data_IF_139226059964
#
_entry.id   IF_139226059964
#
_cell.length_a   1.000
_cell.length_b   1.000
_cell.length_c   1.000
_cell.angle_alpha   90.00
_cell.angle_beta   90.00
_cell.angle_gamma   90.00
#
_symmetry.space_group_name_H-M   'P 1'
#
loop_
_entity.id
_entity.type
_entity.pdbx_description
1 polymer ?
#
# COMPACT_ATOMS: atom_id res chain seq x y z
N UNK A 1 5.31 2.97 -12.15
CA UNK A 1 3.89 3.25 -13.00
C UNK A 1 3.79 3.16 -14.24
N UNK A 2 3.21 2.36 -15.04
CA UNK A 2 3.11 2.70 -16.75
C UNK A 2 1.78 3.45 -16.86
N UNK A 3 1.50 4.61 -17.99
CA UNK A 3 0.37 4.92 -18.07
C UNK A 3 0.30 5.13 -19.74
N UNK A 4 -1.11 4.85 -19.98
CA UNK A 4 -1.71 4.84 -21.44
C UNK A 4 -2.69 5.91 -21.75
N UNK A 5 -2.32 6.77 -22.53
CA UNK A 5 -3.84 7.82 -22.94
C UNK A 5 -3.66 6.79 -24.01
N UNK A 6 -5.09 6.32 -24.80
CA UNK A 6 -5.57 6.75 -25.97
C UNK A 6 -6.26 8.08 -26.40
N UNK A 7 -6.21 8.76 -27.48
CA UNK A 7 -6.25 9.97 -27.80
C UNK A 7 -7.58 9.25 -29.05
N UNK A 8 -8.21 10.78 -29.62
CA UNK A 8 -9.39 10.61 -30.54
C UNK A 8 -9.36 9.63 -31.74
N UNK A 9 -7.64 9.44 -32.13
CA UNK A 9 -7.57 8.40 -33.40
C UNK A 9 -7.26 7.31 -33.02
N UNK A 10 -7.56 6.73 -32.03
CA UNK A 10 -7.42 5.65 -31.36
C UNK A 10 -9.30 4.47 -31.07
N UNK A 11 -9.97 5.60 -31.01
CA UNK A 11 -11.52 5.50 -31.34
C UNK A 11 -11.92 6.07 -33.13
N UNK A 12 -10.83 5.87 -33.83
CA UNK A 12 -11.35 6.31 -34.88
C UNK A 12 -11.55 7.21 -35.69
N UNK A 13 -11.38 8.28 -34.76
CA UNK A 13 -10.95 10.41 -35.64
C UNK A 13 -10.42 9.99 -36.10
N UNK A 14 -10.26 11.37 -36.76
CA UNK A 14 -9.11 11.77 -37.40
C UNK A 14 -7.72 12.15 -36.43
N UNK A 15 -6.51 11.94 -36.82
CA UNK A 15 -5.61 11.90 -36.05
C UNK A 15 -5.22 13.79 -35.35
N UNK A 16 -6.03 14.50 -36.62
CA UNK A 16 -5.81 15.92 -35.88
C UNK A 16 -6.87 16.13 -35.13
N UNK A 17 -7.40 15.62 -34.25
CA UNK A 17 -7.77 15.73 -32.90
C UNK A 17 -7.05 15.10 -31.69
N UNK A 18 -6.61 14.69 -32.34
CA UNK A 18 -5.59 13.78 -31.07
C UNK A 18 -4.81 15.00 -30.17
N UNK A 19 -5.35 14.45 -28.73
CA UNK A 19 -4.69 15.74 -27.59
C UNK A 19 -3.06 15.96 -27.46
N UNK A 20 -2.68 16.93 -27.82
CA UNK A 20 -1.55 17.89 -28.69
C UNK A 20 -0.63 17.96 -27.13
N UNK A 21 -0.98 18.38 -26.24
CA UNK A 21 0.22 18.90 -25.01
C UNK A 21 -0.74 18.85 -23.59
N UNK A 22 -0.29 17.78 -22.75
CA UNK A 22 -0.46 17.61 -21.78
C UNK A 22 0.49 17.37 -21.02
N UNK A 23 -0.04 17.11 -19.77
CA UNK A 23 1.26 16.77 -18.78
C UNK A 23 0.52 15.21 -17.39
N UNK A 24 1.10 14.35 -16.83
CA UNK A 24 1.32 13.77 -15.72
C UNK A 24 1.47 14.45 -14.89
N UNK A 25 0.39 14.66 -13.85
CA UNK A 25 0.56 14.87 -12.36
C UNK A 25 0.34 13.77 -11.51
N UNK A 26 1.05 13.69 -9.95
CA UNK A 26 0.89 13.34 -9.21
C UNK A 26 0.47 13.71 -7.47
N UNK A 27 0.10 13.12 -7.34
CA UNK A 27 -0.88 14.10 -5.38
C UNK A 27 -0.56 12.91 -4.46
N UNK A 28 -0.46 12.75 -2.81
CA UNK A 28 -0.52 12.00 -2.17
C UNK A 28 -2.04 12.48 -1.25
N UNK A 29 -2.39 13.49 -1.73
CA UNK A 29 -3.43 14.21 -0.53
C UNK A 29 -4.57 14.10 -1.42
N UNK A 30 -4.53 14.57 -3.23
CA UNK A 30 -5.55 14.75 -4.12
C UNK A 30 -5.89 16.60 -4.31
N UNK A 31 -4.93 17.27 -3.53
CA UNK A 31 -4.83 18.78 -3.78
C UNK A 31 -4.09 19.26 -4.19
N UNK A 32 -2.22 18.45 -3.66
CA UNK A 32 -1.55 19.37 -4.35
C UNK A 32 -0.60 18.08 -5.20
N UNK A 33 -0.71 18.81 -6.31
CA UNK A 33 -0.04 18.07 -7.68
C UNK A 33 1.15 18.41 -7.93
N UNK A 34 1.85 17.38 -8.55
CA UNK A 34 2.92 17.48 -9.11
C UNK A 34 3.74 16.95 -10.36
N UNK A 35 4.12 17.81 -11.14
CA UNK A 35 4.81 17.26 -12.69
C UNK A 35 5.52 16.25 -12.42
N UNK A 36 5.18 14.95 -13.20
CA UNK A 36 5.54 14.01 -13.54
C UNK A 36 6.26 13.61 -15.04
N UNK A 37 5.72 14.10 -15.52
CA UNK A 37 5.80 13.71 -17.46
C UNK A 37 5.03 15.24 -18.18
N UNK A 38 5.67 15.03 -18.80
CA UNK A 38 5.61 16.06 -20.10
C UNK A 38 5.23 15.77 -21.43
N UNK A 39 4.39 15.88 -22.16
CA UNK A 39 3.88 15.38 -23.71
C UNK A 39 3.68 16.60 -24.78
N UNK A 40 4.26 17.35 -25.25
CA UNK A 40 3.99 18.22 -26.63
C UNK A 40 4.16 18.12 -27.91
N UNK A 41 3.22 18.74 -28.73
CA UNK A 41 3.45 17.87 -29.96
C UNK A 41 3.13 16.31 -30.22
N UNK A 42 2.15 15.93 -29.74
CA UNK A 42 1.91 14.72 -29.66
C UNK A 42 0.89 14.71 -31.15
N UNK A 43 1.10 13.80 -32.10
CA UNK A 43 0.27 13.70 -33.15
C UNK A 43 -0.06 11.92 -32.89
N UNK A 44 0.29 11.34 -32.27
CA UNK A 44 0.08 9.81 -32.49
C UNK A 44 -1.36 9.61 -31.65
N UNK A 45 -2.18 8.63 -31.87
CA UNK A 45 -2.86 7.69 -31.54
C UNK A 45 -3.33 7.03 -29.89
N UNK A 46 -1.76 7.06 -29.51
CA UNK A 46 -1.59 6.15 -28.42
C UNK A 46 -0.11 7.21 -27.26
N UNK A 47 -0.49 7.07 -26.53
CA UNK A 47 0.92 7.38 -25.89
C UNK A 47 0.82 6.42 -24.37
N UNK A 48 2.27 5.64 -24.45
CA UNK A 48 1.83 4.50 -23.64
C UNK A 48 3.84 5.03 -22.83
N UNK A 49 3.68 5.47 -21.98
CA UNK A 49 5.00 5.79 -20.78
C UNK A 49 5.04 4.87 -19.53
N UNK A 50 6.24 4.51 -18.83
CA UNK A 50 6.38 3.98 -18.02
C UNK A 50 7.78 4.95 -16.62
N UNK A 51 7.01 5.48 -15.87
CA UNK A 51 7.75 6.33 -14.63
C UNK A 51 7.89 5.78 -13.90
N UNK A 52 9.21 5.84 -12.62
CA UNK A 52 9.26 5.27 -11.35
C UNK A 52 8.86 5.77 -10.48
N UNK A 53 7.21 6.11 -10.11
CA UNK A 53 6.82 6.95 -9.27
C UNK A 53 5.70 6.16 -8.75
N UNK A 54 5.76 6.58 -7.29
CA UNK A 54 4.50 5.95 -6.55
C UNK A 54 3.19 7.19 -6.14
N UNK A 55 2.48 7.34 -6.43
CA UNK A 55 0.83 8.16 -6.57
C UNK A 55 -0.01 7.72 -6.08
N UNK A 56 -0.72 8.51 -5.26
CA UNK A 56 -2.30 8.06 -4.32
C UNK A 56 -3.64 8.31 -5.54
N UNK A 57 -2.94 9.80 -6.43
CA UNK A 57 -4.14 10.29 -7.53
C UNK A 57 -3.65 10.45 -8.57
N UNK A 58 -3.54 10.47 -9.70
CA UNK A 58 -2.78 10.57 -11.18
C UNK A 58 -4.17 11.85 -11.56
N UNK A 59 -3.34 12.48 -12.53
CA UNK A 59 -4.02 13.57 -13.32
C UNK A 59 -3.48 13.59 -14.45
N UNK A 60 -4.44 13.74 -15.38
CA UNK A 60 -3.96 14.05 -16.98
C UNK A 60 -4.25 15.37 -17.09
N UNK A 61 -3.11 16.65 -17.35
CA UNK A 61 -3.61 17.82 -17.29
C UNK A 61 -3.22 18.41 -19.03
N UNK A 62 -4.09 18.56 -19.55
CA UNK A 62 -4.42 19.11 -20.67
C UNK A 62 -3.76 20.56 -21.20
N UNK A 63 -2.84 20.84 -21.55
CA UNK A 63 -2.66 22.35 -22.23
C UNK A 63 -3.24 22.38 -23.00
N UNK A 64 -3.10 22.04 -24.56
CA UNK A 64 -3.66 21.98 -25.94
C UNK A 64 -4.59 20.49 -26.61
N UNK A 65 -5.55 20.98 -26.48
CA UNK A 65 -7.03 19.75 -26.77
C UNK A 65 -6.49 18.98 -28.36
N UNK A 66 -6.20 19.73 -29.32
CA UNK A 66 -5.98 19.18 -30.42
C UNK A 66 -4.87 19.98 -30.90
N UNK A 67 -4.61 19.05 -32.33
CA UNK A 67 -3.19 19.95 -33.32
C UNK A 67 -3.48 21.52 -33.72
N UNK A 68 -2.62 22.33 -33.17
CA UNK A 68 -2.96 24.28 -34.00
C UNK A 68 -3.39 24.23 -35.24
N UNK A 69 -4.52 24.59 -35.02
CA UNK A 69 -5.52 25.52 -36.15
C UNK A 69 -7.02 24.45 -36.24
N UNK A 70 -7.19 23.88 -35.33
CA UNK A 70 -8.40 23.44 -35.08
C UNK A 70 -9.17 23.59 -34.08
N UNK A 71 -9.86 23.26 -33.21
CA UNK A 71 -10.44 23.06 -31.87
C UNK A 71 -9.96 23.12 -31.03
N UNK A 72 -10.73 23.39 -29.84
CA UNK A 72 -9.75 23.43 -28.21
C UNK A 72 -9.93 22.10 -27.44
N UNK A 73 -10.64 21.27 -28.22
CA UNK A 73 -11.23 19.83 -27.00
C UNK A 73 -10.39 19.05 -26.74
N UNK A 74 -10.53 18.90 -25.54
CA UNK A 74 -9.60 17.09 -25.51
C UNK A 74 -10.17 16.38 -26.01
N UNK A 75 -9.85 15.31 -26.49
CA UNK A 75 -10.54 14.17 -26.70
C UNK A 75 -9.67 13.11 -26.10
N UNK A 76 -9.97 12.18 -25.56
CA UNK A 76 -9.58 11.01 -24.78
C UNK A 76 -10.65 9.75 -24.73
N UNK A 77 -9.90 8.52 -25.93
CA UNK A 77 -11.06 7.51 -25.74
C UNK A 77 -10.83 6.61 -24.33
N UNK A 78 -9.56 6.55 -23.66
CA UNK A 78 -8.98 5.74 -22.64
C UNK A 78 -7.90 6.45 -21.77
N UNK A 79 -7.69 6.35 -20.17
CA UNK A 79 -6.98 6.65 -19.98
C UNK A 79 -6.63 5.68 -18.95
N UNK A 80 -5.30 5.12 -18.77
CA UNK A 80 -5.31 3.95 -18.20
C UNK A 80 -3.56 3.90 -17.69
N UNK A 81 -4.12 3.77 -15.99
CA UNK A 81 -2.80 3.59 -15.42
C UNK A 81 -2.49 1.98 -14.42
N UNK A 82 -1.37 1.88 -14.55
CA UNK A 82 -0.98 0.83 -14.37
C UNK A 82 -0.04 0.30 -12.82
N UNK A 83 -0.35 0.13 -12.01
CA UNK A 83 0.50 -0.18 -10.87
C UNK A 83 1.42 -1.26 -10.76
N UNK A 84 3.05 -1.68 -10.21
CA UNK A 84 3.35 -2.54 -10.19
C UNK A 84 2.91 -3.21 -8.69
N UNK A 85 1.89 -4.14 -8.60
CA UNK A 85 1.73 -4.67 -7.38
C UNK A 85 2.52 -5.76 -7.09
N UNK A 86 3.79 -5.48 -6.70
CA UNK A 86 4.78 -6.79 -6.35
C UNK A 86 5.83 -6.18 -5.39
N UNK A 87 5.09 -5.42 -4.32
CA UNK A 87 6.05 -5.52 -3.09
C UNK A 87 4.87 -5.86 -2.09
N UNK A 88 5.99 -5.17 -0.67
CA UNK A 88 5.13 -5.24 0.77
C UNK A 88 4.02 -3.92 0.25
N UNK A 89 2.81 -3.96 0.40
CA UNK A 89 2.28 -3.29 0.75
C UNK A 89 2.06 -2.40 1.73
N UNK A 90 2.75 -3.45 3.05
CA UNK A 90 2.71 -2.56 3.99
C UNK A 90 4.11 -1.26 4.42
N UNK A 91 5.31 -1.88 3.43
CA UNK A 91 6.11 -1.17 3.56
C UNK A 91 6.50 0.46 3.88
N UNK A 92 7.04 0.32 4.50
CA UNK A 92 7.34 1.83 5.03
C UNK A 92 6.07 2.84 4.81
N UNK A 93 4.94 2.11 5.63
CA UNK A 93 3.26 2.96 5.35
C UNK A 93 3.64 3.04 7.49
N UNK A 94 2.68 4.03 7.72
CA UNK A 94 1.95 4.61 8.67
C UNK A 94 1.72 3.83 9.90
N UNK A 95 2.23 3.42 10.59
CA UNK A 95 2.08 2.25 11.76
C UNK A 95 1.42 3.19 12.80
N UNK A 96 0.40 2.46 13.67
CA UNK A 96 0.04 3.09 14.75
C UNK A 96 -0.11 1.80 15.61
N UNK A 97 0.08 2.01 17.40
CA UNK A 97 -0.31 0.59 18.20
C UNK A 97 -0.93 1.20 18.76
N UNK A 98 -1.62 0.54 19.84
CA UNK A 98 -2.28 0.57 21.31
C UNK A 98 -1.51 1.16 22.49
N UNK A 99 0.19 0.70 22.13
CA UNK A 99 1.07 0.74 23.11
C UNK A 99 2.56 0.56 22.59
N UNK A 100 3.48 1.31 23.02
CA UNK A 100 5.08 0.68 22.91
C UNK A 100 5.21 1.87 24.65
N UNK A 101 6.69 0.92 24.70
CA UNK A 101 7.16 1.74 25.91
C UNK A 101 8.76 2.41 25.83
N UNK A 102 9.06 1.87 24.46
CA UNK A 102 10.82 2.57 23.93
C UNK A 102 10.11 3.06 22.68
N UNK A 103 10.98 3.93 22.61
CA UNK A 103 11.35 4.63 21.46
C UNK A 103 11.85 4.44 20.23
N UNK A 104 12.46 2.88 20.79
CA UNK A 104 13.33 2.34 19.64
C UNK A 104 12.62 0.99 19.49
N UNK A 105 11.24 0.92 20.07
CA UNK A 105 10.12 -0.08 19.66
C UNK A 105 8.89 0.14 19.27
N UNK A 106 8.97 1.65 18.75
CA UNK A 106 7.68 2.11 18.31
C UNK A 106 7.47 1.68 16.96
N UNK A 107 5.43 1.39 16.93
CA UNK A 107 5.19 0.58 15.72
C UNK A 107 5.71 0.61 14.51
N UNK A 108 6.26 2.12 13.82
CA UNK A 108 7.19 1.70 12.08
C UNK A 108 8.27 0.81 12.17
N UNK A 109 9.08 0.30 13.28
CA UNK A 109 9.75 -0.96 13.39
C UNK A 109 9.29 -2.53 12.72
N UNK A 110 8.08 -2.20 12.44
CA UNK A 110 7.36 -3.78 12.07
C UNK A 110 7.04 -3.43 11.02
N UNK A 111 7.65 -2.26 10.02
CA UNK A 111 6.84 -2.24 8.64
C UNK A 111 8.28 -1.35 7.83
N UNK A 112 9.52 -1.74 7.89
CA UNK A 112 10.55 -0.89 7.69
C UNK A 112 11.17 -1.92 6.73
N UNK A 113 10.92 -3.00 6.84
CA UNK A 113 11.60 -3.83 6.03
C UNK A 113 12.64 -4.57 6.88
N UNK A 114 13.24 -4.45 8.07
CA UNK A 114 14.64 -4.89 8.54
C UNK A 114 13.63 -6.02 9.58
N UNK A 115 14.32 -7.08 9.98
CA UNK A 115 14.77 -8.24 10.87
C UNK A 115 15.49 -7.44 12.02
N UNK A 116 16.06 -6.51 12.18
CA UNK A 116 17.10 -6.02 12.93
C UNK A 116 16.27 -5.22 14.05
N UNK A 117 14.76 -5.17 13.92
CA UNK A 117 14.20 -3.80 14.66
C UNK A 117 12.65 -4.41 14.51
N UNK A 118 12.46 -3.80 15.91
CA UNK A 118 10.79 -4.53 15.90
C UNK A 118 9.92 -3.27 16.62
N UNK A 119 8.41 -3.51 16.67
CA UNK A 119 7.67 -3.02 17.51
C UNK A 119 7.29 -4.09 18.83
N UNK A 120 7.32 -3.44 20.09
CA UNK A 120 7.14 -3.89 21.11
C UNK A 120 5.58 -3.01 21.65
N UNK A 121 4.98 -4.69 22.32
CA UNK A 121 4.16 -3.44 23.04
C UNK A 121 4.21 -3.55 24.21
N UNK A 122 3.28 -3.44 25.53
CA UNK A 122 3.06 -3.65 26.47
C UNK A 122 2.17 -4.64 26.89
N UNK A 123 2.05 -4.95 28.26
CA UNK A 123 1.55 -6.18 29.05
C UNK A 123 -0.26 -5.43 29.07
N UNK A 124 -0.85 -4.77 27.43
CA UNK A 124 -2.11 -5.08 27.54
C UNK A 124 -2.98 -5.81 26.48
N UNK A 125 -3.35 -6.99 26.99
CA UNK A 125 -4.00 -7.81 26.49
C UNK A 125 -5.40 -7.17 26.33
N UNK A 126 -6.43 -6.82 25.15
CA UNK A 126 -5.12 -7.26 23.71
C UNK A 126 -4.80 -6.10 23.31
N UNK A 127 -3.24 -6.58 22.16
CA UNK A 127 -2.77 -5.51 21.72
C UNK A 127 -2.90 -5.12 20.83
N UNK A 128 -2.22 -4.59 19.91
CA UNK A 128 -2.74 -4.21 18.52
C UNK A 128 -2.02 -3.02 17.81
N UNK A 129 -1.47 -3.75 16.64
CA UNK A 129 -0.88 -3.18 15.60
C UNK A 129 -1.60 -2.89 14.42
N UNK A 130 -1.64 -1.57 13.67
CA UNK A 130 -2.65 -0.83 12.82
C UNK A 130 -1.91 -0.09 11.71
N UNK A 131 -2.09 -0.47 10.40
CA UNK A 131 -1.02 0.01 9.99
C UNK A 131 -2.01 0.73 8.62
N UNK A 132 -1.79 1.84 7.94
CA UNK A 132 -3.01 2.64 7.06
C UNK A 132 -1.60 2.58 5.55
N UNK A 133 -2.71 1.25 4.59
CA UNK A 133 -1.94 1.28 3.53
C UNK A 133 -1.68 2.20 2.37
N UNK A 134 -2.41 3.70 2.71
CA UNK A 134 -2.79 4.77 2.04
C UNK A 134 -3.97 4.57 1.76
N UNK A 135 -4.09 3.37 0.12
CA UNK A 135 -5.38 3.36 -0.04
C UNK A 135 -6.15 2.02 0.32
N UNK A 136 -7.17 1.60 -0.47
CA UNK A 136 -7.85 0.20 -0.70
C UNK A 136 -6.92 -0.90 -0.99
N UNK A 137 -6.24 -1.99 -0.47
CA UNK A 137 -5.85 -2.64 -1.63
C UNK A 137 -6.61 -4.21 -1.71
N UNK A 138 -6.25 -4.71 -2.28
CA UNK A 138 -6.70 -6.13 -2.98
C UNK A 138 -5.68 -6.91 -2.00
N UNK A 139 -5.86 -7.78 -1.01
CA UNK A 139 -4.91 -8.24 -0.05
C UNK A 139 -4.90 -10.06 -0.07
N UNK A 140 -3.76 -10.11 -0.93
CA UNK A 140 -3.85 -11.97 -1.00
C UNK A 140 -2.89 -12.98 -0.89
N UNK A 141 -1.93 -12.25 0.69
CA UNK A 141 -1.09 -12.90 1.63
C UNK A 141 -0.70 -12.11 2.32
N UNK A 142 0.03 -12.55 3.30
CA UNK A 142 0.27 -11.53 4.71
C UNK A 142 1.46 -12.69 5.20
N UNK A 143 2.17 -11.62 5.89
CA UNK A 143 3.64 -12.55 6.38
C UNK A 143 3.97 -11.73 7.91
N UNK A 144 4.08 -12.66 9.04
CA UNK A 144 4.45 -11.66 10.22
C UNK A 144 5.72 -12.42 10.61
N UNK A 145 6.49 -11.49 10.94
CA UNK A 145 7.83 -11.93 11.62
C UNK A 145 7.65 -11.77 13.17
N UNK A 146 7.91 -12.72 14.29
CA UNK A 146 7.87 -12.50 15.41
C UNK A 146 9.34 -12.74 16.04
N UNK A 147 9.49 -12.56 17.40
CA UNK A 147 10.73 -12.94 17.99
C UNK A 147 11.79 -13.38 17.45
N UNK A 148 11.66 -15.11 17.60
CA UNK A 148 12.82 -15.77 16.91
C UNK A 148 13.55 -15.44 15.86
N UNK A 149 12.40 -14.83 14.69
CA UNK A 149 13.55 -14.33 13.58
C UNK A 149 14.71 -13.72 13.56
N UNK A 150 14.94 -13.08 14.97
CA UNK A 150 16.15 -12.84 14.99
C UNK A 150 16.38 -12.78 16.14
N UNK A 151 16.33 -14.15 16.37
CA UNK A 151 17.03 -14.86 17.69
C UNK A 151 16.80 -14.94 19.07
N UNK A 152 15.54 -14.13 19.09
CA UNK A 152 15.08 -14.04 20.51
C UNK A 152 14.61 -15.68 20.65
N UNK A 153 14.20 -15.43 21.82
CA UNK A 153 13.48 -17.11 22.42
C UNK A 153 11.97 -17.55 21.65
N UNK A 154 11.68 -18.25 21.51
CA UNK A 154 10.84 -19.21 21.08
C UNK A 154 9.53 -18.80 21.65
N UNK A 155 9.77 -18.70 23.17
CA UNK A 155 8.84 -18.64 24.15
C UNK A 155 8.20 -17.10 23.64
N UNK A 156 8.71 -16.05 23.30
CA UNK A 156 8.40 -14.72 22.94
C UNK A 156 7.90 -14.79 21.23
N UNK A 157 7.30 -15.81 20.89
CA UNK A 157 6.69 -15.72 19.54
C UNK A 157 5.38 -15.16 19.86
N UNK A 158 4.35 -14.58 19.14
CA UNK A 158 3.22 -13.97 18.82
C UNK A 158 2.33 -15.42 19.01
N UNK A 159 1.49 -15.95 19.76
CA UNK A 159 0.85 -17.50 20.42
C UNK A 159 -0.57 -16.99 19.63
N UNK A 160 -1.56 -16.40 20.00
CA UNK A 160 -2.98 -15.64 19.25
C UNK A 160 -2.84 -14.68 18.67
N UNK A 161 -3.88 -14.41 17.14
CA UNK A 161 -3.54 -12.71 16.85
C UNK A 161 -4.65 -13.71 15.56
N UNK A 162 -5.09 -12.24 15.01
CA UNK A 162 -6.16 -11.88 13.71
C UNK A 162 -5.22 -11.08 12.70
N UNK A 163 -5.91 -11.27 11.49
CA UNK A 163 -5.42 -10.31 10.72
C UNK A 163 -7.02 -9.58 10.48
N UNK A 164 -6.62 -8.47 10.70
CA UNK A 164 -8.03 -7.38 10.40
C UNK A 164 -7.79 -7.04 9.08
N UNK A 165 -9.09 -5.92 8.55
CA UNK A 165 -9.07 -5.55 7.66
C UNK A 165 -10.09 -4.55 7.49
N UNK A 166 -9.68 -3.11 7.04
CA UNK A 166 -10.89 -2.14 7.47
C UNK A 166 -10.74 -0.71 6.44
N UNK A 167 -11.87 -0.49 6.05
CA UNK A 167 -12.37 0.55 5.29
C UNK A 167 -11.49 2.11 5.56
N UNK A 168 -11.91 2.39 6.98
CA UNK A 168 -12.17 3.67 7.87
C UNK A 168 -11.41 3.87 8.77
N UNK A 169 -10.70 2.47 9.28
CA UNK A 169 -9.83 2.55 9.91
C UNK A 169 -10.16 2.51 11.82
N UNK A 170 -11.77 2.23 11.67
CA UNK A 170 -12.22 2.36 12.68
C UNK A 170 -13.29 1.07 13.11
N UNK A 171 -13.50 0.21 12.10
CA UNK A 171 -14.50 -1.08 12.22
C UNK A 171 -13.55 -1.76 11.53
N UNK A 172 -13.06 -2.93 12.09
CA UNK A 172 -12.31 -3.73 11.67
C UNK A 172 -13.19 -5.03 11.63
N UNK A 173 -13.05 -5.90 10.43
CA UNK A 173 -13.15 -7.11 10.02
C UNK A 173 -12.39 -8.04 10.49
N UNK A 174 -12.18 -9.30 10.76
CA UNK A 174 -11.47 -10.51 10.95
C UNK A 174 -11.31 -11.39 9.63
N UNK A 175 -10.34 -11.04 8.93
CA UNK A 175 -9.77 -11.82 7.64
C UNK A 175 -9.26 -13.11 7.96
N UNK A 176 -8.19 -13.48 8.84
CA UNK A 176 -7.93 -14.47 9.51
C UNK A 176 -7.74 -14.37 10.65
N UNK A 177 -7.65 -15.96 10.97
CA UNK A 177 -6.83 -16.12 12.72
C UNK A 177 -5.94 -17.18 12.74
N UNK A 178 -5.02 -16.62 13.34
CA UNK A 178 -3.96 -17.51 14.50
C UNK A 178 -3.87 -17.81 15.67
N UNK A 179 -3.73 -19.33 16.12
CA UNK A 179 -3.85 -19.65 17.24
C UNK A 179 -3.04 -20.64 17.29
N UNK A 180 -2.68 -20.89 18.72
CA UNK A 180 -1.44 -21.97 18.96
C UNK A 180 0.30 -21.73 18.32
N UNK A 181 0.19 -20.45 17.67
CA UNK A 181 1.11 -20.31 16.95
C UNK A 181 2.93 -20.37 17.76
N UNK A 182 3.91 -21.29 16.93
CA UNK A 182 4.95 -21.76 17.86
C UNK A 182 6.09 -21.08 16.57
N UNK A 183 5.42 -21.06 15.84
CA UNK A 183 6.54 -20.77 14.19
C UNK A 183 7.49 -18.83 14.72
N UNK A 184 8.33 -18.85 13.96
CA UNK A 184 9.16 -17.54 14.06
C UNK A 184 8.64 -16.59 13.00
N UNK A 185 8.04 -17.50 12.09
CA UNK A 185 7.36 -16.53 10.65
C UNK A 185 6.20 -17.42 10.28
N UNK A 186 4.97 -16.38 10.16
CA UNK A 186 3.73 -16.83 9.74
C UNK A 186 3.56 -16.37 8.12
N UNK A 187 3.37 -17.16 7.44
CA UNK A 187 3.00 -16.60 5.78
C UNK A 187 1.65 -17.22 5.60
N UNK A 188 0.74 -16.91 5.06
CA UNK A 188 -0.44 -16.85 4.87
C UNK A 188 -0.85 -16.19 3.47
N UNK A 189 -1.64 -17.44 2.53
CA UNK A 189 -2.54 -16.42 2.10
C UNK A 189 -3.69 -15.96 2.32
N UNK A 190 -4.45 -15.14 1.86
CA UNK A 190 -5.87 -14.66 2.56
C UNK A 190 -7.17 -13.92 0.97
N UNK A 191 -8.30 -13.87 1.31
CA UNK A 191 -8.68 -12.61 0.21
C UNK A 191 -9.36 -11.99 0.88
N UNK A 192 -8.55 -10.53 0.88
CA UNK A 192 -9.37 -9.80 1.80
C UNK A 192 -9.09 -8.35 1.40
N UNK A 193 -9.96 -7.36 1.60
CA UNK A 193 -9.74 -6.14 1.12
C UNK A 193 -9.85 -5.05 2.04
N UNK A 194 -8.95 -4.05 1.86
CA UNK A 194 -9.24 -2.91 3.08
C UNK A 194 -7.96 -2.29 2.45
N UNK A 195 -8.23 -0.67 2.97
CA UNK A 195 -6.88 0.05 3.57
C UNK A 195 -6.31 0.48 4.52
N UNK A 196 -6.82 -0.40 5.83
CA UNK A 196 -6.09 -0.28 7.08
C UNK A 196 -6.05 -1.63 7.00
N UNK A 197 -5.01 -2.53 7.91
CA UNK A 197 -4.74 -3.24 8.30
C UNK A 197 -4.41 -3.62 9.69
N UNK A 198 -4.72 -4.61 10.93
CA UNK A 198 -4.62 -4.36 11.86
C UNK A 198 -4.23 -6.05 12.47
N UNK A 199 -3.43 -6.23 12.64
CA UNK A 199 -2.79 -7.18 13.67
C UNK A 199 -3.13 -7.48 14.76
N UNK A 200 -4.12 -7.99 15.54
CA UNK A 200 -5.31 -8.01 16.67
C UNK A 200 -4.51 -9.12 17.09
N UNK A 201 -3.89 -9.17 18.63
CA UNK A 201 -3.21 -9.70 18.91
C UNK A 201 -3.51 -10.09 20.77
N UNK A 202 -4.37 -11.51 21.09
CA UNK A 202 -4.95 -11.90 21.74
C UNK A 202 -3.90 -12.70 23.37
N UNK A 203 -2.97 -13.37 22.66
CA UNK A 203 -2.05 -13.76 23.48
C UNK A 203 -0.43 -13.16 23.09
N UNK A 204 0.66 -12.89 23.30
CA UNK A 204 1.69 -12.20 23.34
C UNK A 204 2.70 -13.00 23.30
N UNK A 205 2.63 -14.00 24.06
CA UNK A 205 3.91 -14.90 24.46
C UNK A 205 3.13 -16.55 24.24
N UNK A 206 4.31 -17.35 24.68
CA UNK A 206 3.10 -18.83 24.53
C UNK A 206 3.16 -19.14 25.62
N UNK A 207 3.46 -18.74 26.60
CA UNK A 207 3.60 -18.92 27.81
C UNK A 207 2.22 -17.41 28.92
N UNK A 208 2.21 -16.58 28.30
CA UNK A 208 1.62 -15.55 28.69
C UNK A 208 2.40 -14.82 29.93
N UNK A 209 3.98 -14.94 30.00
CA UNK A 209 4.86 -14.31 31.20
C UNK A 209 4.53 -13.07 31.16
N UNK A 210 4.86 -12.15 29.66
CA UNK A 210 4.73 -10.73 30.09
C UNK A 210 3.47 -9.72 29.27
N UNK A 211 2.72 -11.15 28.86
CA UNK A 211 1.64 -10.99 27.25
C UNK A 211 2.13 -9.76 26.34
N UNK A 212 3.39 -9.30 26.09
CA UNK A 212 4.18 -8.33 25.44
C UNK A 212 3.82 -9.56 23.48
N UNK A 213 3.63 -8.59 22.75
CA UNK A 213 3.94 -9.01 21.55
C UNK A 213 5.01 -8.60 20.94
N UNK A 214 6.23 -9.17 19.90
CA UNK A 214 7.36 -8.29 19.56
C UNK A 214 7.46 -9.16 18.01
N UNK A 215 6.82 -7.87 16.91
CA UNK A 215 6.93 -8.28 15.97
C UNK A 215 8.05 -7.32 14.89
N UNK A 216 8.71 -8.38 14.34
CA UNK A 216 9.94 -7.71 13.50
C UNK A 216 9.28 -7.06 12.35
N UNK A 217 8.48 -7.78 11.43
CA UNK A 217 7.88 -7.50 10.34
C UNK A 217 6.38 -8.26 10.40
N UNK A 218 5.32 -6.71 9.57
CA UNK A 218 4.46 -7.48 9.33
C UNK A 218 4.49 -7.12 7.83
N UNK A 219 4.09 -7.75 6.71
CA UNK A 219 3.85 -7.55 5.48
C UNK A 219 2.90 -8.04 4.52
N UNK A 220 2.29 -7.55 3.92
CA UNK A 220 1.12 -7.39 3.11
C UNK A 220 1.04 -7.35 1.81
N UNK A 221 0.94 -8.34 1.06
CA UNK A 221 0.87 -8.53 -0.36
C UNK A 221 -0.80 -8.29 -1.76
N UNK A 222 -0.44 -8.33 -2.53
CA UNK A 222 -1.40 -8.01 -3.34
C UNK A 222 -1.78 -8.92 -4.88
#
# INVERSE_FOLDING_TARGET
MRWVVKHAGAGGESAIYNTRDFKLKVSSDGTNFTDIDTVTGNSTNLTDRTINTNARYVRLYITQGTQIGYDGYARIDEFEVYGSASGNAALNKTATANAYNLSSEAPQYAVDGSTGTKWASIAASPNWLKIDLGYVTNISRWVVKHAAVNGESTNFNTKDYKLQVSNDGTTFTDADTVTGNTASSTDRNVNATGRYVRLYITQGTQSGFDGYARIYEIEVYN
#
